data_IF_383042411222
#
_entry.id   IF_383042411222
#
_cell.length_a   1.000
_cell.length_b   1.000
_cell.length_c   1.000
_cell.angle_alpha   90.00
_cell.angle_beta   90.00
_cell.angle_gamma   90.00
#
_symmetry.space_group_name_H-M   'P 1'
#
loop_
_entity.id
_entity.type
_entity.pdbx_description
1 polymer ?
#
# COMPACT_ATOMS: atom_id res chain seq x y z
N UNK A 1 16.38 23.82 -14.24
CA UNK A 1 16.61 22.88 -15.37
C UNK A 1 16.57 21.35 -15.42
N UNK A 2 15.34 20.95 -16.50
CA UNK A 2 15.01 19.86 -15.94
C UNK A 2 15.78 18.50 -16.91
N UNK A 3 16.17 17.62 -15.32
CA UNK A 3 16.21 16.31 -16.05
C UNK A 3 15.51 15.18 -17.05
N UNK A 4 15.85 15.48 -18.00
CA UNK A 4 14.88 14.51 -18.64
C UNK A 4 15.44 13.19 -18.62
N UNK A 5 14.79 12.18 -18.01
CA UNK A 5 15.17 10.59 -17.69
C UNK A 5 14.19 10.20 -19.42
N UNK A 6 15.64 9.78 -19.86
CA UNK A 6 15.53 8.96 -21.15
C UNK A 6 14.98 7.23 -20.81
N UNK A 7 13.80 7.06 -21.51
CA UNK A 7 13.06 5.78 -21.24
C UNK A 7 14.23 4.68 -21.65
N UNK A 8 14.38 3.59 -20.69
CA UNK A 8 15.07 2.57 -20.77
C UNK A 8 14.79 1.58 -22.03
N UNK A 9 15.51 1.84 -23.27
CA UNK A 9 14.92 1.13 -24.18
C UNK A 9 15.17 -0.66 -23.79
N UNK A 10 16.18 -1.00 -23.30
CA UNK A 10 16.78 -2.03 -22.79
C UNK A 10 15.84 -3.24 -22.06
N UNK A 11 14.68 -2.27 -21.61
CA UNK A 11 14.01 -3.16 -21.05
C UNK A 11 12.63 -3.60 -21.61
N UNK A 12 12.40 -2.90 -22.61
CA UNK A 12 11.36 -3.04 -23.58
C UNK A 12 11.71 -3.92 -24.32
N UNK A 13 13.05 -4.25 -24.86
CA UNK A 13 13.40 -5.50 -26.01
C UNK A 13 13.75 -7.00 -25.37
N UNK A 14 13.86 -7.16 -23.67
CA UNK A 14 13.76 -8.07 -22.97
C UNK A 14 12.73 -8.25 -22.62
N UNK A 15 11.62 -7.61 -22.21
CA UNK A 15 10.08 -7.97 -22.10
C UNK A 15 9.45 -8.73 -23.12
N UNK A 16 9.84 -7.95 -24.68
CA UNK A 16 9.11 -8.60 -25.75
C UNK A 16 9.70 -10.04 -26.21
N UNK A 17 10.90 -10.21 -25.83
CA UNK A 17 11.96 -11.33 -26.15
C UNK A 17 11.33 -12.75 -24.68
N UNK A 18 10.86 -12.47 -23.46
CA UNK A 18 10.77 -13.03 -22.93
C UNK A 18 8.87 -13.39 -23.46
N UNK A 19 8.27 -12.52 -23.34
CA UNK A 19 6.97 -13.04 -24.07
C UNK A 19 6.90 -13.92 -25.15
N UNK A 20 8.05 -13.57 -26.42
CA UNK A 20 7.62 -14.81 -27.12
C UNK A 20 8.12 -16.20 -26.97
N UNK A 21 9.25 -16.08 -26.43
CA UNK A 21 10.11 -16.77 -25.87
C UNK A 21 9.14 -18.27 -24.85
N UNK A 22 8.03 -17.42 -24.05
CA UNK A 22 6.84 -17.94 -23.23
C UNK A 22 5.75 -18.11 -24.17
N UNK A 23 5.70 -17.91 -25.20
CA UNK A 23 4.88 -18.44 -26.46
C UNK A 23 5.29 -19.66 -27.03
N UNK A 24 6.15 -20.17 -27.13
CA UNK A 24 6.65 -21.57 -27.31
C UNK A 24 6.95 -22.58 -26.27
N UNK A 25 6.87 -22.55 -25.09
CA UNK A 25 7.57 -22.93 -24.18
C UNK A 25 6.08 -23.07 -23.38
N UNK A 26 5.01 -22.57 -23.72
CA UNK A 26 3.81 -22.72 -23.46
C UNK A 26 2.82 -24.01 -23.44
N UNK A 27 3.19 -24.35 -24.58
CA UNK A 27 2.99 -25.60 -25.03
C UNK A 27 4.01 -27.32 -24.38
N UNK A 28 4.76 -26.58 -24.42
CA UNK A 28 5.42 -27.81 -23.05
C UNK A 28 5.18 -27.32 -21.50
N UNK A 29 4.56 -26.35 -20.74
CA UNK A 29 3.90 -26.37 -19.93
C UNK A 29 5.16 -25.72 -19.08
N UNK A 30 5.97 -24.71 -19.69
CA UNK A 30 7.44 -24.03 -18.87
C UNK A 30 6.65 -22.44 -19.07
N UNK A 31 7.06 -21.28 -17.83
CA UNK A 31 6.63 -20.20 -18.03
C UNK A 31 8.46 -19.46 -17.38
N UNK A 32 8.90 -18.81 -18.37
CA UNK A 32 9.99 -18.00 -17.83
C UNK A 32 9.66 -16.61 -17.27
N UNK A 33 9.82 -16.36 -16.49
CA UNK A 33 9.62 -14.89 -15.42
C UNK A 33 10.60 -14.05 -15.12
N UNK A 34 10.76 -12.72 -14.89
CA UNK A 34 12.14 -12.37 -14.40
C UNK A 34 12.20 -12.80 -12.50
N UNK A 35 12.96 -12.84 -12.09
CA UNK A 35 13.45 -13.21 -10.72
C UNK A 35 12.41 -12.08 -9.96
N UNK A 36 12.24 -10.58 -10.31
CA UNK A 36 12.02 -9.71 -9.73
C UNK A 36 9.84 -9.72 -9.82
N UNK A 37 9.52 -10.41 -10.95
CA UNK A 37 7.97 -10.62 -10.88
C UNK A 37 7.51 -11.43 -9.80
N UNK A 38 8.22 -12.79 -9.38
CA UNK A 38 7.85 -13.58 -8.82
C UNK A 38 8.00 -13.39 -7.20
N UNK A 39 8.92 -12.56 -7.15
CA UNK A 39 9.46 -11.42 -5.48
C UNK A 39 7.95 -10.50 -5.59
N UNK A 40 7.58 -9.99 -6.68
CA UNK A 40 6.55 -9.05 -6.33
C UNK A 40 5.04 -9.85 -6.76
N UNK A 41 5.13 -10.94 -7.07
CA UNK A 41 3.82 -11.74 -6.85
C UNK A 41 3.88 -12.15 -5.72
N UNK A 42 5.19 -12.76 -4.99
CA UNK A 42 4.60 -13.55 -3.18
C UNK A 42 3.99 -12.28 -2.62
N UNK A 43 5.17 -10.76 -2.67
CA UNK A 43 4.97 -9.68 -2.02
C UNK A 43 3.04 -9.63 -1.79
N UNK A 44 2.49 -9.46 -2.92
CA UNK A 44 1.07 -8.74 -3.35
C UNK A 44 0.60 -9.98 -2.82
N UNK A 45 0.90 -11.47 -3.02
CA UNK A 45 -0.06 -12.62 -2.21
C UNK A 45 -0.11 -12.78 -1.04
N UNK A 46 0.54 -11.58 -0.25
CA UNK A 46 0.99 -11.67 1.08
C UNK A 46 1.33 -10.51 2.21
N UNK A 47 0.34 -9.35 1.98
CA UNK A 47 0.08 -8.54 2.40
C UNK A 47 -0.37 -8.37 3.69
N UNK A 48 0.65 -7.77 4.65
CA UNK A 48 0.11 -7.77 5.63
C UNK A 48 0.22 -6.12 6.41
N UNK A 49 -0.96 -6.06 6.68
CA UNK A 49 -1.70 -4.63 6.98
C UNK A 49 -1.48 -3.89 8.54
N UNK A 50 -0.94 -3.29 8.80
CA UNK A 50 -0.29 -2.71 10.29
C UNK A 50 -1.89 -1.71 11.07
N UNK A 51 -2.90 -2.06 12.22
CA UNK A 51 -3.94 -1.67 12.41
C UNK A 51 -3.68 -0.14 13.37
N UNK A 52 -3.17 0.89 12.46
CA UNK A 52 -3.22 1.85 13.12
C UNK A 52 -4.36 2.96 13.15
N UNK A 53 -5.38 2.39 13.90
CA UNK A 53 -6.63 2.83 13.95
C UNK A 53 -6.98 4.08 14.94
N UNK A 54 -7.19 5.34 14.73
CA UNK A 54 -7.69 6.26 15.48
C UNK A 54 -8.64 7.24 15.66
N UNK A 55 -9.64 6.18 14.33
CA UNK A 55 -11.11 7.12 14.69
C UNK A 55 -11.71 6.52 13.78
N UNK A 56 -13.15 6.93 13.80
CA UNK A 56 -14.09 5.80 12.90
C UNK A 56 -13.65 5.23 11.22
N UNK A 57 -12.94 5.58 10.99
CA UNK A 57 -12.02 4.75 9.76
C UNK A 57 -11.61 3.71 10.50
N UNK A 58 -11.22 3.64 11.54
CA UNK A 58 -10.75 2.62 11.96
C UNK A 58 -11.84 1.51 11.85
N UNK A 59 -13.34 1.66 12.11
CA UNK A 59 -14.26 0.63 12.27
C UNK A 59 -14.44 0.16 10.70
N UNK A 60 -14.43 0.67 9.84
CA UNK A 60 -14.39 0.70 8.77
C UNK A 60 -12.94 -0.45 7.68
N UNK A 61 -12.01 0.06 8.71
CA UNK A 61 -10.81 -0.64 8.16
C UNK A 61 -11.34 -2.33 8.71
N UNK A 62 -11.72 -2.04 10.10
CA UNK A 62 -11.67 -3.69 10.78
C UNK A 62 -13.38 -4.35 9.91
N UNK A 63 -13.88 -3.79 9.55
CA UNK A 63 -15.64 -3.93 8.23
C UNK A 63 -14.71 -5.33 7.48
N UNK A 64 -13.46 -4.43 6.84
CA UNK A 64 -12.85 -4.66 5.23
C UNK A 64 -12.27 -6.28 5.48
N UNK A 65 -12.04 -6.52 7.03
CA UNK A 65 -11.64 -7.74 7.57
C UNK A 65 -12.68 -8.91 7.78
N UNK A 66 -13.90 -8.04 7.78
CA UNK A 66 -14.99 -9.33 8.25
C UNK A 66 -15.25 -10.17 7.33
N UNK A 67 -16.51 -11.26 7.41
CA UNK A 67 -16.92 -12.08 6.70
C UNK A 67 -17.20 -11.58 5.39
N UNK A 68 -17.89 -10.55 5.01
CA UNK A 68 -18.52 -9.68 4.17
C UNK A 68 -17.86 -9.44 2.97
N UNK A 69 -16.30 -9.25 3.22
CA UNK A 69 -15.56 -8.78 2.34
C UNK A 69 -14.47 -9.48 2.45
N UNK A 70 -14.09 -9.77 3.45
CA UNK A 70 -13.08 -10.98 4.07
C UNK A 70 -11.75 -10.80 2.94
N UNK A 71 -11.07 -9.52 3.05
CA UNK A 71 -9.60 -8.96 2.59
C UNK A 71 -8.97 -10.39 2.37
N UNK A 72 -8.57 -11.22 3.44
CA UNK A 72 -7.68 -12.49 3.77
C UNK A 72 -7.86 -13.22 2.50
N UNK A 73 -8.97 -13.42 1.96
CA UNK A 73 -9.20 -13.90 0.66
C UNK A 73 -7.90 -13.20 -1.06
N UNK A 74 -7.74 -12.11 -0.11
CA UNK A 74 -6.66 -11.31 -1.51
C UNK A 74 -5.09 -11.41 -1.07
N UNK A 75 -5.28 -11.83 -0.17
CA UNK A 75 -3.83 -12.30 1.02
C UNK A 75 -3.68 -11.00 1.69
N UNK A 76 -4.39 -10.72 2.00
CA UNK A 76 -4.63 -9.28 2.92
C UNK A 76 -4.96 -9.35 3.85
N UNK A 77 -4.41 -9.12 5.45
CA UNK A 77 -4.39 -9.59 6.87
C UNK A 77 -4.10 -8.66 7.57
N UNK A 78 -4.70 -9.05 8.82
CA UNK A 78 -4.28 -7.63 9.55
C UNK A 78 -3.17 -8.07 10.97
N UNK A 79 -2.60 -7.03 11.00
CA UNK A 79 -1.30 -7.46 12.26
C UNK A 79 -0.83 -6.60 13.28
N UNK A 80 -0.93 -7.02 14.64
CA UNK A 80 -0.68 -5.63 15.41
C UNK A 80 0.24 -5.34 15.35
N UNK A 81 1.15 -5.55 15.26
CA UNK A 81 2.92 -5.56 15.24
C UNK A 81 3.51 -5.01 14.41
N UNK A 82 4.29 -3.53 14.08
CA UNK A 82 4.86 -3.40 13.11
C UNK A 82 5.66 -3.52 12.03
N UNK A 83 6.24 -4.94 13.18
CA UNK A 83 7.58 -5.78 12.50
C UNK A 83 7.30 -6.75 11.45
N UNK A 84 5.71 -7.13 11.75
CA UNK A 84 4.97 -7.90 11.42
C UNK A 84 4.35 -7.54 9.76
N UNK A 85 4.15 -6.45 9.67
CA UNK A 85 3.58 -5.47 9.01
C UNK A 85 4.52 -4.98 7.66
N UNK A 86 3.52 -4.86 6.10
CA UNK A 86 3.96 -4.65 4.93
C UNK A 86 3.55 -2.92 4.80
N UNK A 87 2.56 -3.06 5.43
CA UNK A 87 1.38 -1.96 4.99
C UNK A 87 1.13 -1.09 6.24
N UNK A 88 1.10 -0.04 6.44
CA UNK A 88 0.52 0.96 7.20
C UNK A 88 -1.04 1.41 6.68
N UNK A 89 -2.23 1.37 7.60
CA UNK A 89 -3.12 2.00 6.96
C UNK A 89 -3.50 3.03 8.34
N UNK A 90 -3.24 4.16 8.39
CA UNK A 90 -3.25 5.68 9.31
C UNK A 90 -5.17 5.65 8.81
N UNK A 91 -5.84 5.15 9.63
CA UNK A 91 -7.57 5.10 9.71
C UNK A 91 -7.52 6.10 10.57
N UNK A 92 -7.83 7.15 10.65
CA UNK A 92 -8.30 8.98 11.28
C UNK A 92 -7.78 9.72 11.37
N UNK A 93 -8.67 10.43 12.42
CA UNK A 93 -7.76 12.05 12.87
C UNK A 93 -6.42 11.47 13.78
N UNK A 94 -5.18 12.14 12.90
CA UNK A 94 -3.96 12.26 13.81
C UNK A 94 -3.53 13.58 14.23
N UNK A 95 -3.53 13.27 15.73
CA UNK A 95 -3.29 14.22 16.58
C UNK A 95 -1.76 14.75 16.49
N UNK A 96 -1.41 16.37 16.96
CA UNK A 96 0.31 16.78 16.65
C UNK A 96 0.59 15.49 18.06
N UNK A 97 -0.10 15.29 19.05
CA UNK A 97 0.32 14.34 20.39
C UNK A 97 0.74 12.80 19.56
N UNK A 98 -0.04 12.24 18.83
CA UNK A 98 -0.25 11.42 18.26
C UNK A 98 0.93 10.94 16.86
N UNK A 99 1.12 12.22 16.28
CA UNK A 99 1.98 12.40 15.15
C UNK A 99 3.76 11.45 15.54
N UNK A 100 4.16 12.12 16.71
CA UNK A 100 6.01 11.12 17.29
C UNK A 100 5.64 9.50 17.07
N UNK A 101 4.36 9.25 17.99
CA UNK A 101 4.05 7.69 18.13
C UNK A 101 4.04 6.92 16.36
N UNK A 102 3.20 7.67 15.33
CA UNK A 102 2.68 6.96 14.01
C UNK A 102 4.78 6.87 13.55
N UNK A 103 5.12 7.81 13.75
CA UNK A 103 6.27 7.74 13.14
C UNK A 103 6.80 6.74 13.51
N UNK A 104 7.10 6.71 14.83
CA UNK A 104 7.87 5.63 15.86
C UNK A 104 7.57 4.33 15.31
N UNK A 105 6.45 4.39 15.02
CA UNK A 105 5.52 2.90 14.45
C UNK A 105 5.89 2.68 13.36
N UNK A 106 6.04 3.48 12.14
CA UNK A 106 6.50 3.25 10.91
C UNK A 106 7.70 3.12 10.90
N UNK A 107 9.14 3.39 11.74
CA UNK A 107 10.47 3.44 11.75
C UNK A 107 10.72 1.85 12.37
N UNK A 108 9.47 1.07 12.65
CA UNK A 108 9.84 -0.23 13.33
C UNK A 108 9.16 -1.28 12.43
N UNK A 109 8.34 -0.60 11.09
CA UNK A 109 7.79 -1.94 10.17
C UNK A 109 9.22 -2.03 9.40
N UNK A 110 9.34 -2.98 8.94
CA UNK A 110 10.89 -3.82 8.14
C UNK A 110 10.42 -2.92 6.97
N UNK A 111 11.51 -3.00 5.71
CA UNK A 111 11.23 -2.77 4.39
C UNK A 111 10.98 -3.99 3.24
N UNK A 112 10.52 -3.86 2.14
CA UNK A 112 9.57 -2.72 2.19
C UNK A 112 8.24 -2.37 2.39
N UNK A 113 8.48 -1.46 3.71
CA UNK A 113 6.81 -0.71 3.61
C UNK A 113 6.18 0.24 2.83
N UNK A 114 4.82 0.33 3.12
CA UNK A 114 3.72 1.46 2.22
C UNK A 114 2.79 1.76 3.07
N UNK A 115 2.40 3.21 3.17
CA UNK A 115 1.04 3.63 3.65
C UNK A 115 0.20 3.89 3.13
N UNK A 116 -0.37 3.66 3.57
CA UNK A 116 -2.27 3.74 3.22
C UNK A 116 -2.74 5.07 3.95
N UNK A 117 -2.85 6.57 3.49
CA UNK A 117 -4.07 7.27 4.01
C UNK A 117 -5.54 7.32 3.77
N UNK A 118 -6.28 6.96 5.02
CA UNK A 118 -7.90 6.50 4.77
C UNK A 118 -7.85 7.41 5.19
N UNK A 119 -9.48 8.48 4.66
CA UNK A 119 -10.04 9.10 5.12
C UNK A 119 -9.79 10.59 5.02
N UNK A 120 -10.79 11.52 5.12
CA UNK A 120 -10.01 12.59 4.65
C UNK A 120 -8.83 13.39 5.96
N UNK A 121 -9.62 12.86 7.19
CA UNK A 121 -8.59 13.27 7.84
C UNK A 121 -7.71 13.17 8.27
N UNK A 122 -7.34 11.66 7.82
CA UNK A 122 -5.80 11.60 7.33
C UNK A 122 -5.35 11.65 6.11
N UNK A 123 -5.89 11.95 4.94
CA UNK A 123 -5.43 12.97 3.84
C UNK A 123 -5.41 14.37 3.67
N UNK A 124 -5.78 15.30 5.24
CA UNK A 124 -5.50 16.57 5.35
C UNK A 124 -6.43 17.20 5.97
N UNK A 125 -6.74 16.25 7.36
CA UNK A 125 -7.50 16.60 8.34
C UNK A 125 -8.43 16.86 8.68
N UNK A 126 -9.53 17.25 7.22
CA UNK A 126 -10.65 16.78 7.22
C UNK A 126 -11.62 17.62 7.60
N UNK A 127 -12.65 17.22 8.39
CA UNK A 127 -13.74 18.24 9.42
C UNK A 127 -12.73 19.25 10.38
N UNK A 128 -11.60 18.54 10.66
CA UNK A 128 -10.77 19.51 12.25
C UNK A 128 -9.15 19.81 11.16
N UNK A 129 -9.85 20.27 10.12
CA UNK A 129 -8.82 20.47 9.44
C UNK A 129 -8.18 22.28 10.04
N UNK A 130 -8.95 23.06 10.50
CA UNK A 130 -8.67 24.24 10.73
C UNK A 130 -8.20 23.86 12.79
N UNK A 131 -8.53 23.23 13.28
CA UNK A 131 -8.07 22.48 14.88
C UNK A 131 -6.62 23.06 14.64
N UNK A 132 -6.15 23.43 16.27
CA UNK A 132 -5.15 23.49 16.99
C UNK A 132 -4.02 22.42 16.94
N UNK A 133 -5.40 21.28 17.66
CA UNK A 133 -4.37 19.75 18.10
C UNK A 133 -4.16 19.30 16.80
N UNK A 134 -4.53 18.85 15.63
CA UNK A 134 -4.38 18.10 14.69
C UNK A 134 -3.96 18.52 13.15
N UNK A 135 -3.00 17.42 12.87
CA UNK A 135 -2.40 17.68 11.59
C UNK A 135 -2.70 17.20 10.18
N UNK A 136 -2.56 18.12 9.71
CA UNK A 136 -3.16 18.54 8.25
C UNK A 136 -2.55 17.68 7.68
N UNK A 137 -2.98 16.23 7.34
CA UNK A 137 -2.13 14.87 6.72
C UNK A 137 -1.21 14.10 7.33
N UNK A 138 -1.34 13.02 6.78
CA UNK A 138 -0.55 12.14 7.43
C UNK A 138 0.77 12.12 6.74
N UNK A 139 0.82 12.72 5.53
CA UNK A 139 1.98 12.53 4.57
C UNK A 139 3.13 13.93 4.65
N UNK A 140 2.71 14.51 5.92
CA UNK A 140 3.42 15.37 6.63
C UNK A 140 4.58 14.68 8.00
N UNK A 141 4.27 13.32 7.88
CA UNK A 141 4.71 12.76 9.12
C UNK A 141 5.70 11.35 8.15
N UNK A 142 4.96 11.03 7.67
CA UNK A 142 5.59 9.63 6.69
C UNK A 142 5.06 9.85 5.23
N UNK A 143 5.71 8.97 4.16
CA UNK A 143 5.28 8.82 3.02
C UNK A 143 3.88 8.08 2.26
N UNK A 144 3.19 8.84 1.97
CA UNK A 144 1.99 7.82 1.40
C UNK A 144 2.25 7.57 0.25
N UNK A 145 1.74 5.98 -0.14
CA UNK A 145 1.93 5.49 -1.38
C UNK A 145 0.36 5.41 -2.16
N UNK A 146 -0.75 5.83 -1.07
CA UNK A 146 -2.11 5.65 -1.74
C UNK A 146 -3.09 6.50 -0.97
N UNK A 147 -3.70 7.23 -1.01
CA UNK A 147 -5.18 8.06 -0.30
C UNK A 147 -6.15 7.62 -0.71
N UNK A 148 -7.06 7.11 0.27
CA UNK A 148 -8.48 6.73 0.06
C UNK A 148 -9.53 8.05 0.54
N UNK A 149 -10.24 8.21 -0.04
CA UNK A 149 -10.97 9.24 0.23
C UNK A 149 -12.23 8.99 0.68
N UNK A 150 -13.24 9.62 1.93
CA UNK A 150 -14.64 9.57 2.05
C UNK A 150 -14.11 9.90 3.73
N UNK A 151 -15.51 9.84 4.93
CA UNK A 151 -15.26 9.91 6.16
C UNK A 151 -16.24 9.71 6.54
N UNK A 152 -16.54 8.34 6.59
CA UNK A 152 -15.14 7.47 7.00
C UNK A 152 -15.55 6.67 4.94
N UNK A 153 -14.26 6.25 4.60
CA UNK A 153 -14.49 6.05 3.39
C UNK A 153 -15.01 4.46 3.89
N UNK A 154 -15.79 3.81 2.56
CA UNK A 154 -16.72 2.47 3.02
C UNK A 154 -15.58 1.28 2.83
N UNK A 155 -15.71 0.21 3.36
CA UNK A 155 -14.87 -1.05 3.34
C UNK A 155 -14.51 -1.43 1.55
N UNK A 156 -15.43 -1.32 1.32
CA UNK A 156 -15.18 -1.27 -0.45
C UNK A 156 -14.16 -0.34 -1.18
N UNK A 157 -13.90 0.70 -0.51
CA UNK A 157 -13.26 2.03 -0.59
C UNK A 157 -11.51 1.39 -0.35
N UNK A 158 -12.02 1.07 0.72
CA UNK A 158 -10.27 0.74 1.41
C UNK A 158 -9.73 -0.33 0.39
N UNK A 159 -10.69 -1.32 0.13
CA UNK A 159 -9.96 -2.72 -0.63
C UNK A 159 -9.66 -1.99 -2.23
N UNK A 160 -10.44 -1.30 -2.35
CA UNK A 160 -10.10 -1.24 -3.32
C UNK A 160 -8.58 -0.27 -3.63
N UNK A 161 -8.49 0.55 -2.50
CA UNK A 161 -7.47 1.51 -2.57
C UNK A 161 -6.14 0.24 -2.33
N UNK A 162 -6.63 -1.20 -1.43
CA UNK A 162 -5.39 -2.28 -1.36
C UNK A 162 -5.52 -2.92 -2.37
N UNK A 163 -6.36 -3.27 -3.24
CA UNK A 163 -5.85 -3.39 -5.09
C UNK A 163 -4.88 -2.80 -5.68
N UNK A 164 -5.35 -1.05 -5.54
CA UNK A 164 -4.42 -0.50 -6.59
C UNK A 164 -2.64 0.07 -5.86
N UNK A 165 -2.86 -0.60 -4.60
CA UNK A 165 -1.19 -0.89 -3.60
C UNK A 165 -0.52 -2.15 -4.17
N UNK A 166 -1.67 -3.46 -4.06
CA UNK A 166 -0.94 -4.43 -4.77
C UNK A 166 -0.37 -4.37 -6.38
N UNK A 167 -1.43 -3.73 -7.32
CA UNK A 167 -1.01 -2.96 -8.71
C UNK A 167 -0.33 -2.43 -8.84
N UNK A 168 0.17 -1.20 -7.86
CA UNK A 168 1.46 -0.26 -7.63
C UNK A 168 2.70 -1.24 -7.54
N UNK A 169 2.76 -2.36 -6.38
CA UNK A 169 3.95 -2.97 -5.97
C UNK A 169 4.17 -3.77 -7.70
N UNK A 170 3.35 -4.68 -8.15
CA UNK A 170 3.27 -5.41 -9.41
C UNK A 170 4.08 -4.58 -10.60
N UNK A 171 4.17 -3.14 -10.46
CA UNK A 171 4.76 -2.61 -11.38
C UNK A 171 6.12 -2.05 -11.48
N UNK A 172 5.91 -1.70 -10.20
CA UNK A 172 7.73 -0.80 -9.64
C UNK A 172 8.63 -1.58 -9.50
N UNK A 173 8.85 -2.76 -9.97
CA UNK A 173 9.99 -3.31 -9.81
C UNK A 173 11.10 -3.76 -8.79
N UNK A 174 10.50 -3.59 -7.67
CA UNK A 174 11.54 -2.69 -6.87
C UNK A 174 11.83 -3.94 -5.58
N UNK A 175 13.21 -4.61 -5.61
CA UNK A 175 13.98 -5.30 -4.92
C UNK A 175 14.35 -4.37 -3.74
N UNK A 176 14.81 -3.01 -3.96
CA UNK A 176 14.74 -2.26 -3.30
C UNK A 176 14.34 -0.75 -3.26
N UNK A 177 13.81 -0.35 -2.40
CA UNK A 177 12.71 1.15 -2.56
C UNK A 177 13.67 1.78 -1.71
#
# INVERSE_FOLDING_TARGET
MGVATTPNHAGADQEVATEALNRELQDKGFLLTSSEDIINWARTGSLHWMTFGLACCAVEMMHASMPRYDAERFGIAPRASPRQSDVMIVAGTLTNKMAPALRKVYDQMPEPRYVISMGSCANGGGYYHYSYSVVRGCDRIVPVDIYVPGCPPTAEALLYGLLQLQRKIRRTGTIAR
#
